data_IF_894052488579
#
_entry.id   IF_894052488579
#
_cell.length_a   1.000
_cell.length_b   1.000
_cell.length_c   1.000
_cell.angle_alpha   90.00
_cell.angle_beta   90.00
_cell.angle_gamma   90.00
#
_symmetry.space_group_name_H-M   'P 1'
#
loop_
_entity.id
_entity.type
_entity.pdbx_description
1 polymer ?
#
# COMPACT_ATOMS: atom_id res chain seq x y z
N UNK A 1 -27.90 -17.11 6.30
CA UNK A 1 -27.47 -15.06 6.14
C UNK A 1 -26.54 -15.71 5.79
N UNK A 2 -25.01 -16.22 6.36
CA UNK A 2 -23.53 -16.44 5.40
C UNK A 2 -24.22 -17.36 4.20
N UNK A 3 -24.69 -18.29 4.27
CA UNK A 3 -24.46 -19.06 2.68
C UNK A 3 -25.33 -18.56 1.83
N UNK A 4 -26.43 -17.18 1.70
CA UNK A 4 -26.74 -16.55 0.66
C UNK A 4 -25.43 -15.09 0.24
N UNK A 5 -24.78 -15.01 1.10
CA UNK A 5 -22.93 -14.03 0.53
C UNK A 5 -22.23 -15.10 0.30
N UNK A 6 -22.17 -16.44 0.65
CA UNK A 6 -21.40 -17.37 -0.37
C UNK A 6 -21.74 -17.32 -1.81
N UNK A 7 -23.15 -18.25 -1.83
CA UNK A 7 -23.60 -17.90 -3.47
C UNK A 7 -23.84 -16.82 -4.28
N UNK A 8 -24.06 -15.65 -3.61
CA UNK A 8 -23.99 -14.28 -4.28
C UNK A 8 -21.90 -14.33 -4.61
N UNK A 9 -21.06 -14.26 -3.78
CA UNK A 9 -19.83 -14.59 -4.26
C UNK A 9 -19.15 -15.54 -5.42
N UNK A 10 -19.66 -16.66 -5.46
CA UNK A 10 -19.38 -17.50 -6.39
C UNK A 10 -20.22 -16.45 -7.86
N UNK A 11 -21.50 -16.18 -7.76
CA UNK A 11 -22.11 -15.47 -8.50
C UNK A 11 -21.07 -14.83 -9.69
N UNK A 12 -20.20 -14.06 -9.16
CA UNK A 12 -18.94 -13.23 -9.31
C UNK A 12 -18.12 -13.45 -9.76
N UNK A 13 -17.37 -14.69 -9.05
CA UNK A 13 -16.08 -15.48 -9.49
C UNK A 13 -15.76 -15.36 -10.73
N UNK A 14 -14.41 -14.14 -11.24
CA UNK A 14 -14.05 -14.76 -12.54
C UNK A 14 -15.46 -14.10 -13.53
N UNK A 15 -16.23 -13.41 -13.14
CA UNK A 15 -17.29 -12.49 -13.56
C UNK A 15 -16.97 -11.05 -13.87
N UNK A 16 -15.85 -10.90 -14.78
CA UNK A 16 -15.62 -9.60 -14.52
C UNK A 16 -16.98 -8.02 -14.81
N UNK A 17 -17.51 -8.40 -16.09
CA UNK A 17 -18.51 -7.58 -16.07
C UNK A 17 -19.82 -7.21 -15.33
N UNK A 18 -19.87 -8.47 -14.38
CA UNK A 18 -20.48 -8.85 -13.61
C UNK A 18 -20.09 -8.25 -11.99
N UNK A 19 -18.72 -8.15 -11.77
CA UNK A 19 -18.22 -7.06 -11.24
C UNK A 19 -18.12 -5.73 -10.89
N UNK A 20 -18.18 -5.58 -12.07
CA UNK A 20 -17.89 -4.16 -12.90
C UNK A 20 -19.39 -3.44 -12.57
N UNK A 21 -20.20 -4.25 -12.92
CA UNK A 21 -21.23 -4.08 -12.91
C UNK A 21 -22.12 -3.74 -11.09
N UNK A 22 -21.61 -4.42 -10.64
CA UNK A 22 -21.83 -4.72 -9.01
C UNK A 22 -21.51 -3.10 -8.62
N UNK A 23 -20.19 -2.60 -9.02
CA UNK A 23 -19.53 -1.85 -8.18
C UNK A 23 -20.56 -0.36 -8.20
N UNK A 24 -21.49 -0.60 -9.73
CA UNK A 24 -22.27 0.89 -9.66
C UNK A 24 -23.07 0.72 -8.37
N UNK A 25 -23.87 -0.86 -8.15
CA UNK A 25 -24.83 -1.17 -7.24
C UNK A 25 -23.94 -1.03 -5.57
N UNK A 26 -23.61 0.15 -5.17
CA UNK A 26 -22.80 0.63 -3.93
C UNK A 26 -23.37 -0.27 -2.74
N UNK A 27 -24.52 -0.67 -2.57
CA UNK A 27 -25.12 -1.32 -1.26
C UNK A 27 -24.96 -2.59 -1.23
N UNK A 28 -25.36 -3.41 -2.37
CA UNK A 28 -24.57 -5.07 -2.50
C UNK A 28 -23.43 -5.26 -2.57
N UNK A 29 -22.93 -4.38 -3.09
CA UNK A 29 -20.99 -4.36 -3.52
C UNK A 29 -20.51 -4.45 -1.64
N UNK A 30 -20.72 -2.97 -1.56
CA UNK A 30 -19.95 -3.25 0.04
C UNK A 30 -20.74 -4.15 1.22
N UNK A 31 -21.91 -4.74 0.60
CA UNK A 31 -22.04 -6.05 1.89
C UNK A 31 -21.38 -7.11 1.90
N UNK A 32 -21.09 -7.51 0.36
CA UNK A 32 -20.54 -8.44 0.09
C UNK A 32 -18.50 -7.79 0.39
N UNK A 33 -18.41 -6.76 0.09
CA UNK A 33 -16.82 -6.06 1.11
C UNK A 33 -16.63 -6.61 1.91
N UNK A 34 -17.81 -6.27 3.03
CA UNK A 34 -17.63 -6.62 4.50
C UNK A 34 -17.62 -7.76 4.53
N UNK A 35 -18.22 -8.40 4.22
CA UNK A 35 -18.30 -10.25 4.52
C UNK A 35 -16.97 -10.59 3.91
N UNK A 36 -16.44 -9.80 3.11
CA UNK A 36 -15.23 -10.81 2.68
C UNK A 36 -14.15 -10.48 3.38
N UNK A 37 -14.38 -9.31 4.39
CA UNK A 37 -13.20 -8.24 5.19
C UNK A 37 -13.40 -9.17 6.37
N UNK A 38 -14.41 -10.05 6.73
CA UNK A 38 -14.36 -10.93 7.65
C UNK A 38 -13.81 -12.01 7.94
N UNK A 39 -13.50 -12.55 6.83
CA UNK A 39 -12.88 -13.82 6.47
C UNK A 39 -11.40 -13.83 6.82
N UNK A 40 -11.38 -14.79 7.35
CA UNK A 40 -9.17 -15.17 8.50
C UNK A 40 -8.73 -15.54 6.78
N UNK A 41 -7.91 -14.70 6.39
CA UNK A 41 -7.15 -15.10 5.17
C UNK A 41 -5.69 -15.93 5.63
N UNK A 42 -5.64 -15.96 7.14
CA UNK A 42 -4.22 -16.55 7.74
C UNK A 42 -4.43 -18.20 7.81
N UNK A 43 -5.59 -18.32 7.50
CA UNK A 43 -6.16 -20.61 7.99
C UNK A 43 -5.65 -20.72 6.74
N UNK A 44 -4.72 -21.96 7.30
CA UNK A 44 -4.16 -23.20 6.37
C UNK A 44 -4.62 -23.76 5.63
N UNK A 45 -5.78 -23.95 5.70
CA UNK A 45 -6.78 -24.97 4.58
C UNK A 45 -7.97 -23.72 4.29
N UNK A 46 -7.39 -23.27 3.41
CA UNK A 46 -8.65 -22.71 2.16
C UNK A 46 -10.05 -23.45 1.85
N UNK A 47 -11.01 -23.03 1.95
CA UNK A 47 -11.95 -22.79 1.60
C UNK A 47 -12.63 -22.12 0.23
N UNK A 48 -13.59 -23.26 -0.81
CA UNK A 48 -13.42 -21.83 -1.85
C UNK A 48 -14.18 -20.75 -1.28
N UNK A 49 -15.45 -20.97 -0.28
CA UNK A 49 -15.25 -19.30 0.06
C UNK A 49 -14.33 -18.45 -0.19
N UNK A 50 -13.00 -18.27 0.87
CA UNK A 50 -11.91 -17.77 0.92
C UNK A 50 -11.15 -17.65 -0.29
N UNK A 51 -10.99 -18.22 -1.33
CA UNK A 51 -11.33 -18.12 -2.53
C UNK A 51 -11.83 -17.29 -3.14
N UNK A 52 -13.21 -17.07 -3.43
CA UNK A 52 -14.35 -16.04 -3.94
C UNK A 52 -13.91 -15.11 -3.44
N UNK A 53 -14.14 -14.85 -1.87
CA UNK A 53 -13.89 -13.20 -1.25
C UNK A 53 -12.37 -12.78 -1.82
N UNK A 54 -11.35 -13.77 -1.83
CA UNK A 54 -9.92 -13.24 -2.14
C UNK A 54 -9.94 -12.77 -3.24
N UNK A 55 -10.57 -13.49 -3.94
CA UNK A 55 -10.85 -12.69 -5.98
C UNK A 55 -11.68 -11.54 -5.92
N UNK A 56 -12.98 -11.45 -4.93
CA UNK A 56 -13.47 -10.47 -4.73
C UNK A 56 -12.60 -9.24 -4.64
N UNK A 57 -11.81 -8.95 -3.37
CA UNK A 57 -10.85 -8.34 -2.73
C UNK A 57 -9.69 -7.77 -3.48
N UNK A 58 -9.18 -8.71 -4.57
CA UNK A 58 -8.32 -8.82 -5.57
C UNK A 58 -8.91 -7.61 -6.63
N UNK A 59 -9.85 -8.35 -7.22
CA UNK A 59 -10.47 -7.44 -8.32
C UNK A 59 -11.17 -6.29 -7.76
N UNK A 60 -11.27 -6.05 -6.61
CA UNK A 60 -11.34 -4.52 -5.83
C UNK A 60 -10.25 -3.42 -6.22
N UNK A 61 -9.02 -4.15 -5.81
CA UNK A 61 -8.24 -3.45 -5.20
C UNK A 61 -7.28 -3.16 -6.68
N UNK A 62 -7.53 -3.87 -7.74
CA UNK A 62 -6.95 -3.65 -9.03
C UNK A 62 -7.66 -3.44 -10.09
N UNK A 63 -8.31 -3.85 -10.33
CA UNK A 63 -9.22 -3.10 -11.34
C UNK A 63 -10.66 -2.26 -10.87
N UNK A 64 -11.03 -1.88 -10.01
CA UNK A 64 -11.99 -0.72 -9.41
C UNK A 64 -11.39 -0.05 -8.66
N UNK A 65 -10.87 0.10 -7.83
CA UNK A 65 -9.75 1.36 -7.24
C UNK A 65 -9.13 1.92 -8.24
N UNK A 66 -9.20 3.24 -8.86
CA UNK A 66 -8.22 3.86 -9.63
C UNK A 66 -7.54 4.96 -9.02
N UNK A 67 -8.33 5.29 -8.18
CA UNK A 67 -7.53 6.78 -7.10
C UNK A 67 -7.78 6.98 -6.04
N UNK A 68 -7.62 7.97 -4.73
CA UNK A 68 -7.52 7.88 -3.55
C UNK A 68 -9.48 8.06 -3.27
N UNK A 69 -10.20 8.67 -3.94
CA UNK A 69 -11.53 8.78 -3.92
C UNK A 69 -12.08 7.55 -3.83
N UNK A 70 -12.07 6.75 -4.25
CA UNK A 70 -12.37 5.40 -4.54
C UNK A 70 -12.16 4.69 -3.17
N UNK A 71 -10.96 4.77 -2.69
CA UNK A 71 -10.47 4.50 -1.25
C UNK A 71 -11.43 4.94 -0.19
N UNK A 72 -11.66 6.48 -0.32
CA UNK A 72 -12.12 7.08 0.45
C UNK A 72 -14.03 6.71 0.76
N UNK A 73 -14.32 6.51 -0.21
CA UNK A 73 -15.61 5.88 -0.93
C UNK A 73 -15.70 4.35 0.19
N UNK A 74 -14.59 3.49 -0.01
CA UNK A 74 -14.36 2.48 0.76
C UNK A 74 -14.06 3.04 2.31
N UNK A 75 -13.50 3.39 2.62
CA UNK A 75 -13.21 4.10 4.05
C UNK A 75 -14.68 4.42 4.95
N UNK A 76 -15.08 4.82 4.13
CA UNK A 76 -16.80 5.72 4.71
C UNK A 76 -17.96 4.44 4.66
N UNK A 77 -17.61 3.67 4.03
CA UNK A 77 -18.75 2.26 4.03
C UNK A 77 -18.36 1.14 4.67
N UNK A 78 -16.95 1.27 5.18
CA UNK A 78 -16.29 -0.07 5.61
C UNK A 78 -15.98 0.28 7.58
N UNK A 79 -15.94 1.83 7.44
CA UNK A 79 -15.66 1.98 8.90
C UNK A 79 -14.16 1.47 9.04
N UNK A 80 -14.32 0.82 10.33
CA UNK A 80 -13.07 0.47 11.16
C UNK A 80 -12.78 -0.47 10.51
N UNK A 81 -12.56 -1.08 9.12
CA UNK A 81 -12.11 -2.43 8.52
C UNK A 81 -11.31 -1.69 7.27
N UNK A 82 -11.32 -0.67 7.29
CA UNK A 82 -10.73 -0.23 6.29
C UNK A 82 -9.08 -0.65 6.18
N UNK A 83 -8.60 -0.64 7.67
CA UNK A 83 -7.35 -0.56 7.77
C UNK A 83 -6.88 -2.47 7.10
N UNK A 84 -7.93 -3.24 7.23
CA UNK A 84 -7.53 -4.30 6.84
C UNK A 84 -7.94 -4.65 5.13
N UNK A 85 -8.72 -3.64 4.58
CA UNK A 85 -8.69 -3.75 3.02
C UNK A 85 -7.56 -2.98 2.80
N UNK A 86 -7.05 -1.78 3.41
CA UNK A 86 -5.87 -1.42 3.03
C UNK A 86 -4.49 -2.07 3.06
N UNK A 87 -4.45 -2.89 3.82
CA UNK A 87 -3.58 -4.06 4.26
C UNK A 87 -3.08 -5.14 2.95
N UNK A 88 -4.60 -5.48 2.94
CA UNK A 88 -4.47 -6.43 1.28
C UNK A 88 -4.64 -6.10 -0.19
N UNK A 89 -4.99 -4.86 0.14
CA UNK A 89 -4.68 -4.10 -1.26
C UNK A 89 -3.40 -3.47 -1.61
N UNK A 90 -2.49 -2.94 -0.58
CA UNK A 90 -1.45 -3.03 -0.72
C UNK A 90 -0.31 -4.38 -0.87
N UNK A 91 -0.79 -5.42 -0.03
CA UNK A 91 -0.07 -6.58 -0.49
C UNK A 91 -0.74 -7.41 -1.32
N UNK A 92 -1.34 -7.04 -2.20
CA UNK A 92 -1.47 -7.09 -3.80
C UNK A 92 -0.78 -7.05 -4.61
N UNK A 93 0.29 -7.82 -5.31
CA UNK A 93 1.44 -8.13 -6.41
C UNK A 93 0.79 -7.49 -7.54
N UNK A 94 -0.66 -7.33 -7.77
CA UNK A 94 -1.11 -7.12 -9.23
C UNK A 94 -1.54 -5.38 -8.89
N UNK A 95 -1.84 -4.67 -8.07
CA UNK A 95 -1.74 -3.51 -7.75
C UNK A 95 -0.32 -2.66 -8.13
N UNK A 96 -0.53 -1.60 -9.37
CA UNK A 96 0.78 -1.04 -10.10
C UNK A 96 1.63 0.09 -8.61
N UNK A 97 2.52 -0.20 -9.02
CA UNK A 97 3.74 0.80 -8.00
C UNK A 97 3.18 2.41 -8.12
N UNK A 98 2.69 2.57 -9.15
CA UNK A 98 2.25 3.98 -9.97
C UNK A 98 1.13 4.23 -8.86
N UNK A 99 0.15 3.64 -9.06
CA UNK A 99 -1.07 3.74 -8.12
C UNK A 99 -0.71 4.20 -6.56
N UNK A 100 0.47 3.06 -5.99
CA UNK A 100 0.95 2.93 -4.48
C UNK A 100 1.39 3.87 -3.96
N UNK A 101 2.30 4.39 -5.11
CA UNK A 101 3.05 5.73 -4.91
C UNK A 101 2.29 6.92 -4.77
N UNK A 102 0.89 7.25 -5.99
CA UNK A 102 -0.34 8.10 -5.98
C UNK A 102 -0.62 8.29 -4.56
N UNK A 103 -1.17 7.08 -3.80
CA UNK A 103 -1.97 6.80 -3.13
C UNK A 103 -1.59 7.52 -1.49
N UNK A 104 0.21 6.93 -1.23
CA UNK A 104 0.56 7.02 -0.33
C UNK A 104 1.65 8.34 0.07
N UNK A 105 1.34 9.49 -1.29
CA UNK A 105 1.99 10.85 -1.08
C UNK A 105 0.41 11.42 -1.05
N UNK A 106 -0.79 10.77 -0.59
CA UNK A 106 -2.17 11.59 -0.48
C UNK A 106 -2.19 11.26 1.24
N UNK A 107 -1.30 11.70 1.57
CA UNK A 107 -0.26 11.19 3.17
C UNK A 107 -1.50 11.54 4.35
N UNK A 108 -2.27 12.65 3.83
CA UNK A 108 -3.50 12.87 5.39
C UNK A 108 -4.23 12.03 5.41
N UNK A 109 -4.67 11.17 3.70
CA UNK A 109 -5.52 9.88 3.71
C UNK A 109 -5.37 8.76 4.68
N UNK A 110 -4.11 8.88 4.68
CA UNK A 110 -3.55 7.30 4.82
C UNK A 110 -3.14 7.66 6.40
N UNK A 111 -2.94 8.78 6.80
CA UNK A 111 -2.52 8.95 8.21
C UNK A 111 -3.41 9.30 9.46
N UNK A 112 -4.66 8.94 8.48
CA UNK A 112 -6.49 9.40 9.11
C UNK A 112 -6.92 8.19 8.99
N UNK A 113 -5.95 6.90 9.02
CA UNK A 113 -6.84 5.75 9.31
C UNK A 113 -6.17 4.65 10.31
N UNK A 114 -7.33 4.47 10.90
CA UNK A 114 -6.44 3.63 12.66
C UNK A 114 -5.72 2.70 12.05
N UNK A 115 -4.82 2.05 12.94
CA UNK A 115 -4.09 1.55 13.20
C UNK A 115 -3.01 1.29 11.80
N UNK A 116 -2.95 2.65 10.85
CA UNK A 116 -1.89 2.28 9.98
C UNK A 116 -0.72 1.79 9.95
N UNK A 117 0.17 2.53 11.13
CA UNK A 117 1.47 2.21 11.71
C UNK A 117 2.06 0.41 11.38
N UNK A 118 0.53 -0.03 11.75
CA UNK A 118 0.48 -2.05 11.88
C UNK A 118 1.18 -2.41 10.35
N UNK A 119 0.94 -1.24 9.20
CA UNK A 119 0.73 -1.91 7.89
C UNK A 119 1.88 -1.37 6.58
N UNK A 120 1.93 0.01 7.20
CA UNK A 120 2.04 1.34 6.31
C UNK A 120 3.71 0.83 5.43
N UNK A 121 4.82 0.61 6.51
CA UNK A 121 6.16 0.30 6.58
C UNK A 121 6.45 -0.11 4.71
N UNK A 122 5.80 -1.46 4.21
CA UNK A 122 5.24 -2.37 2.92
C UNK A 122 4.88 -1.19 2.12
N UNK A 123 3.76 -0.71 2.02
CA UNK A 123 3.59 0.58 0.89
C UNK A 123 4.87 1.29 0.41
N UNK A 124 5.09 2.31 1.60
CA UNK A 124 6.28 3.39 1.64
C UNK A 124 7.21 2.61 1.05
N UNK A 125 8.05 1.37 1.37
CA UNK A 125 8.84 0.69 0.70
C UNK A 125 8.79 0.25 -0.98
N UNK A 126 7.36 0.04 -1.09
CA UNK A 126 7.13 0.29 -2.53
C UNK A 126 7.12 1.84 -3.32
N UNK A 127 6.57 2.69 -2.93
CA UNK A 127 6.29 3.69 -2.91
C UNK A 127 8.22 4.44 -3.40
N UNK A 128 8.74 4.37 -2.18
CA UNK A 128 10.16 4.81 -2.43
C UNK A 128 10.86 3.73 -3.60
N UNK A 129 11.13 2.53 -3.82
CA UNK A 129 11.63 2.04 -4.86
C UNK A 129 11.26 2.24 -5.96
N UNK A 130 10.09 2.96 -6.33
CA UNK A 130 9.65 3.22 -7.17
C UNK A 130 9.93 4.72 -7.92
N UNK A 131 10.29 5.44 -6.68
CA UNK A 131 10.76 7.00 -6.91
C UNK A 131 12.66 6.58 -6.79
N UNK A 132 13.13 5.63 -6.62
CA UNK A 132 14.42 5.61 -6.22
C UNK A 132 14.59 5.17 -7.77
N UNK A 133 13.97 4.26 -8.16
CA UNK A 133 14.20 3.89 -9.66
C UNK A 133 13.88 4.60 -10.98
N UNK A 134 13.11 5.21 -10.66
CA UNK A 134 12.93 6.76 -12.13
C UNK A 134 13.15 8.08 -11.62
N UNK A 135 13.95 8.11 -10.59
CA UNK A 135 14.04 9.76 -10.35
C UNK A 135 15.72 10.10 -10.60
N UNK A 136 15.82 11.24 -11.46
CA UNK A 136 17.52 11.62 -11.94
C UNK A 136 18.67 11.60 -10.54
N UNK A 137 19.70 11.51 -10.59
CA UNK A 137 20.79 11.64 -9.80
C UNK A 137 20.44 12.53 -9.11
N UNK A 138 20.68 13.35 -7.83
CA UNK A 138 20.33 13.84 -7.11
C UNK A 138 19.22 14.55 -6.54
N UNK A 139 18.25 14.18 -7.55
CA UNK A 139 16.92 14.73 -7.31
C UNK A 139 15.86 14.05 -6.08
N UNK A 140 16.01 13.08 -5.84
CA UNK A 140 15.50 12.49 -4.76
C UNK A 140 15.51 13.62 -2.86
N UNK A 141 14.33 14.38 -2.90
CA UNK A 141 14.45 15.16 -1.33
C UNK A 141 13.82 14.07 -0.95
N UNK A 142 13.73 14.57 0.94
CA UNK A 142 13.31 14.65 2.03
C UNK A 142 11.92 13.62 1.82
N UNK A 143 11.07 14.97 2.07
CA UNK A 143 9.79 14.16 1.79
C UNK A 143 9.30 12.97 0.34
N UNK A 144 10.26 13.19 -0.55
CA UNK A 144 9.63 11.70 -1.22
C UNK A 144 10.20 10.46 -0.85
N UNK A 145 11.07 10.16 -0.05
CA UNK A 145 11.04 8.71 0.44
C UNK A 145 10.46 9.40 2.03
N UNK A 146 10.12 10.26 2.92
CA UNK A 146 9.70 10.07 4.23
C UNK A 146 8.56 11.18 4.45
N UNK A 147 7.37 10.71 3.91
CA UNK A 147 6.04 11.67 3.88
C UNK A 147 5.83 12.57 5.10
N UNK A 148 6.22 13.46 5.44
CA UNK A 148 6.05 13.92 6.73
C UNK A 148 5.27 13.83 7.69
N UNK A 149 3.97 13.05 7.16
CA UNK A 149 2.53 13.17 7.76
C UNK A 149 2.72 11.53 8.79
N UNK A 150 3.56 10.83 7.95
CA UNK A 150 3.79 9.93 8.66
C UNK A 150 4.86 9.59 9.69
N UNK A 151 4.41 8.97 10.86
CA UNK A 151 5.30 8.51 11.81
C UNK A 151 6.01 7.48 11.43
N UNK A 152 6.88 6.95 10.97
CA UNK A 152 7.29 5.99 10.85
C UNK A 152 8.89 5.48 11.70
N UNK A 153 9.54 4.33 11.96
CA UNK A 153 10.50 3.77 12.73
C UNK A 153 11.67 4.37 11.72
N UNK A 154 13.01 5.36 12.88
CA UNK A 154 14.39 5.09 12.46
C UNK A 154 14.82 4.34 11.79
N UNK A 155 14.55 3.29 12.14
CA UNK A 155 14.93 2.02 11.02
C UNK A 155 14.51 1.99 9.70
N UNK A 156 13.16 1.86 9.65
CA UNK A 156 12.69 2.48 8.01
C UNK A 156 13.49 3.70 7.27
N UNK A 157 12.96 5.01 8.19
CA UNK A 157 14.06 6.05 7.64
C UNK A 157 15.39 5.46 7.18
N UNK A 158 16.23 5.24 8.00
CA UNK A 158 17.70 4.99 7.93
C UNK A 158 17.71 3.69 6.81
N UNK A 159 16.94 3.25 6.53
CA UNK A 159 17.03 1.95 5.47
C UNK A 159 16.59 2.84 3.99
N UNK A 160 15.76 3.13 3.89
CA UNK A 160 14.95 4.65 2.73
C UNK A 160 15.70 5.15 2.60
N UNK A 161 16.93 6.22 3.36
CA UNK A 161 17.89 7.16 2.70
C UNK A 161 19.09 6.29 2.24
N UNK A 162 19.41 5.25 3.02
CA UNK A 162 20.54 4.54 3.03
C UNK A 162 20.39 3.79 1.58
N UNK A 163 19.41 3.60 0.77
CA UNK A 163 19.61 3.02 -0.64
C UNK A 163 19.50 4.11 -1.53
N UNK A 164 18.53 5.43 -1.38
CA UNK A 164 18.58 6.28 -2.46
C UNK A 164 19.98 6.88 -1.78
N UNK A 165 20.97 7.03 -1.43
CA UNK A 165 22.42 7.22 -1.04
C UNK A 165 23.08 6.07 -2.13
N UNK A 166 22.77 5.18 -1.92
CA UNK A 166 24.00 4.04 -2.59
C UNK A 166 23.44 4.20 -3.61
N UNK A 167 22.24 4.19 -4.49
CA UNK A 167 22.35 4.91 -5.78
C UNK A 167 22.73 6.03 -6.67
N UNK A 168 23.25 6.94 -5.58
CA UNK A 168 23.28 8.34 -5.79
C UNK A 168 21.99 9.85 -6.02
N UNK A 169 20.93 9.11 -5.89
CA UNK A 169 19.77 10.02 -5.87
C UNK A 169 19.61 10.97 -4.69
N UNK A 170 20.22 10.79 -3.66
CA UNK A 170 19.69 11.83 -2.95
C UNK A 170 20.06 13.18 -3.15
N UNK A 171 19.34 14.33 -3.20
CA UNK A 171 19.79 15.65 -3.20
C UNK A 171 20.80 15.78 -1.82
N UNK A 172 21.49 17.26 -1.94
CA UNK A 172 22.21 17.40 -1.24
C UNK A 172 21.55 17.68 0.53
N UNK A 173 20.80 18.84 0.43
CA UNK A 173 19.71 18.60 1.46
C UNK A 173 19.49 16.62 2.13
N UNK A 174 19.00 16.36 1.59
CA UNK A 174 18.43 15.02 2.04
C UNK A 174 19.61 13.97 2.44
N UNK A 175 21.00 14.13 1.71
CA UNK A 175 22.36 13.56 2.04
C UNK A 175 22.77 14.09 3.32
N UNK A 176 22.67 15.59 3.49
CA UNK A 176 22.94 16.38 4.94
C UNK A 176 22.20 15.46 6.19
N UNK A 177 20.99 15.77 6.06
CA UNK A 177 20.27 15.16 7.09
C UNK A 177 20.54 13.31 7.27
N UNK A 178 20.81 12.50 6.21
CA UNK A 178 21.21 11.05 6.16
C UNK A 178 22.27 11.78 7.48
N UNK A 179 23.64 12.02 6.61
CA UNK A 179 24.83 12.25 7.48
C UNK A 179 24.92 12.29 8.76
N UNK A 180 23.91 14.14 9.72
CA UNK A 180 23.33 14.06 10.21
C UNK A 180 22.78 13.21 11.56
N UNK A 181 21.64 12.50 11.36
CA UNK A 181 20.70 11.78 11.44
C UNK A 181 21.19 10.18 11.66
N UNK A 182 21.97 9.45 10.97
CA UNK A 182 22.62 8.45 10.70
C UNK A 182 24.05 8.10 10.47
N UNK A 183 24.95 8.97 10.84
CA UNK A 183 26.38 9.30 10.86
C UNK A 183 27.39 7.86 10.56
N UNK A 184 26.54 6.27 11.63
CA UNK A 184 27.72 5.86 11.28
C UNK A 184 27.02 4.70 9.93
N UNK A 185 25.78 4.57 9.77
CA UNK A 185 25.26 4.18 8.21
C UNK A 185 25.67 5.00 7.12
N UNK A 186 26.00 6.36 7.14
CA UNK A 186 26.27 7.15 5.98
C UNK A 186 27.74 6.67 5.81
N UNK A 187 28.76 6.81 6.76
CA UNK A 187 30.13 6.79 6.53
C UNK A 187 30.53 5.27 5.86
N UNK A 188 29.84 4.18 6.63
CA UNK A 188 30.02 3.01 6.00
C UNK A 188 29.52 2.36 4.95
N UNK A 189 28.70 3.36 3.86
CA UNK A 189 28.12 3.41 2.92
C UNK A 189 29.36 3.98 1.75
N UNK A 190 29.75 5.09 2.26
CA UNK A 190 30.37 5.90 1.66
C UNK A 190 31.70 5.28 1.79
N UNK A 191 32.35 4.71 2.30
CA UNK A 191 33.41 4.23 2.33
C UNK A 191 33.18 3.01 1.12
N UNK A 192 32.17 2.39 1.18
CA UNK A 192 31.87 1.39 -0.18
C UNK A 192 32.03 2.24 -1.48
N UNK A 193 31.34 3.20 -1.66
CA UNK A 193 30.83 3.22 -2.88
C UNK A 193 32.73 4.62 -3.41
N UNK A 194 33.48 4.88 -2.18
CA UNK A 194 34.95 4.99 -2.57
C UNK A 194 35.84 4.10 -3.16
N UNK A 195 35.50 3.04 -2.56
CA UNK A 195 36.58 1.97 -2.76
C UNK A 195 36.00 0.89 -4.23
N UNK A 196 34.91 1.84 -5.01
CA UNK A 196 34.22 1.52 -6.14
C UNK A 196 34.62 1.96 -7.63
#
# INVERSE_FOLDING_TARGET
MQTDYLDKLESYYRESEKMDLLWRNHDDFFQLLLFSLDMDFSLSKKTSQHEYAKYFISYTSVFLVKNVLDLELIEKKTGSKIGIFMNLFFNNNLVSNELIKKIIYKSDFIGGIDGYSEWIEYPLMLAARNTISFSEKKDIVLNDLIPSSFSISNYLKEYLLSWAYEEGKLSTDAEIYFKINFDKKYKIISSILENK
#
